data_IF_555813682475
#
_entry.id   IF_555813682475
#
_cell.length_a   1.000
_cell.length_b   1.000
_cell.length_c   1.000
_cell.angle_alpha   90.00
_cell.angle_beta   90.00
_cell.angle_gamma   90.00
#
_symmetry.space_group_name_H-M   'P 1'
#
loop_
_entity.id
_entity.type
_entity.pdbx_description
1 polymer ?
#
# COMPACT_ATOMS: atom_id res chain seq x y z
N UNK A 1 16.64 -13.81 -16.49
CA UNK A 1 15.34 -13.92 -15.64
C UNK A 1 15.80 -12.53 -14.92
N UNK A 2 14.50 -11.44 -15.58
CA UNK A 2 14.92 -10.16 -14.78
C UNK A 2 13.74 -10.30 -13.46
N UNK A 3 14.67 -10.39 -12.18
CA UNK A 3 14.26 -10.33 -10.91
C UNK A 3 13.44 -8.97 -10.94
N UNK A 4 12.23 -8.57 -11.07
CA UNK A 4 11.22 -7.15 -11.48
C UNK A 4 11.31 -6.53 -9.99
N UNK A 5 11.81 -5.41 -9.86
CA UNK A 5 11.66 -4.64 -8.67
C UNK A 5 10.04 -4.34 -8.81
N UNK A 6 9.27 -4.92 -7.31
CA UNK A 6 8.06 -4.58 -6.96
C UNK A 6 7.48 -3.02 -7.25
N UNK A 7 7.01 -2.89 -8.41
CA UNK A 7 6.25 -1.71 -8.67
C UNK A 7 5.39 -0.97 -8.00
N UNK A 8 4.47 -1.70 -7.42
CA UNK A 8 3.38 -1.18 -6.79
C UNK A 8 2.87 -2.48 -5.52
N UNK A 9 1.76 -2.13 -4.90
CA UNK A 9 1.01 -3.30 -4.41
C UNK A 9 0.53 -4.13 -5.05
N UNK A 10 0.26 -4.19 -6.51
CA UNK A 10 -0.10 -5.14 -7.37
C UNK A 10 0.78 -6.03 -7.98
N UNK A 11 1.43 -5.41 -7.43
CA UNK A 11 3.18 -6.75 -8.04
C UNK A 11 3.04 -7.91 -7.66
N UNK A 12 3.04 -9.14 -8.39
CA UNK A 12 2.78 -10.89 -8.15
C UNK A 12 4.34 -11.17 -7.73
N UNK A 13 4.23 -12.02 -6.99
CA UNK A 13 3.38 -12.55 -6.50
C UNK A 13 2.20 -11.36 -5.19
N UNK A 14 1.38 -11.38 -4.93
CA UNK A 14 0.79 -10.30 -3.79
C UNK A 14 1.06 -10.53 -2.39
N UNK A 15 1.26 -9.85 -1.10
CA UNK A 15 2.02 -10.42 -0.45
C UNK A 15 0.79 -10.61 0.84
N UNK A 16 1.30 -11.84 1.16
CA UNK A 16 0.07 -12.22 2.19
C UNK A 16 -0.80 -11.39 3.45
N UNK A 17 0.09 -9.96 3.84
CA UNK A 17 -0.76 -8.89 4.23
C UNK A 17 -1.54 -8.51 3.60
N UNK A 18 -1.01 -7.92 2.38
CA UNK A 18 -1.91 -7.29 1.79
C UNK A 18 -3.38 -7.77 1.18
N UNK A 19 -3.54 -9.39 1.22
CA UNK A 19 -4.58 -10.16 0.75
C UNK A 19 -5.72 -10.03 2.22
N UNK A 20 -4.54 -10.12 3.17
CA UNK A 20 -5.40 -10.36 4.93
C UNK A 20 -6.07 -8.74 4.81
N UNK A 21 -5.06 -7.46 4.46
CA UNK A 21 -6.19 -6.22 4.59
C UNK A 21 -7.08 -6.04 4.06
N UNK A 22 -6.95 -6.21 2.38
CA UNK A 22 -8.13 -6.43 1.53
C UNK A 22 -9.37 -7.10 2.48
N UNK A 23 -9.23 -8.44 2.83
CA UNK A 23 -9.97 -9.14 3.52
C UNK A 23 -11.09 -8.20 4.29
N UNK A 24 -9.88 -7.64 5.58
CA UNK A 24 -10.57 -7.26 6.35
C UNK A 24 -11.37 -5.47 5.64
N UNK A 25 -10.77 -5.16 4.94
CA UNK A 25 -11.63 -3.75 4.33
C UNK A 25 -12.74 -4.35 4.26
N UNK A 26 -12.57 -5.35 3.24
CA UNK A 26 -14.30 -5.76 2.74
C UNK A 26 -15.15 -6.34 3.75
N UNK A 27 -15.06 -6.79 5.21
CA UNK A 27 -15.40 -7.17 5.80
C UNK A 27 -16.12 -5.90 6.88
N UNK A 28 -14.53 -5.13 7.50
CA UNK A 28 -15.20 -4.33 8.63
C UNK A 28 -16.03 -2.87 7.65
N UNK A 29 -15.33 -2.81 6.81
CA UNK A 29 -16.49 -1.25 6.18
C UNK A 29 -17.91 -1.48 5.97
N UNK A 30 -18.65 -2.91 5.49
CA UNK A 30 -20.36 -2.80 5.48
C UNK A 30 -20.35 -3.41 7.08
N UNK A 31 -19.64 -3.93 7.82
CA UNK A 31 -19.98 -3.97 9.22
C UNK A 31 -20.37 -2.82 9.84
N UNK A 32 -18.92 -2.16 10.02
CA UNK A 32 -19.32 -0.68 10.28
C UNK A 32 -20.46 0.15 10.02
N UNK A 33 -20.62 0.11 8.23
CA UNK A 33 -22.16 0.96 8.26
C UNK A 33 -23.44 0.26 8.82
N UNK A 34 -23.40 -0.64 8.72
CA UNK A 34 -24.65 -1.35 9.70
C UNK A 34 -24.91 -1.88 11.18
N UNK A 35 -24.08 -1.10 11.69
CA UNK A 35 -24.29 -0.90 13.26
C UNK A 35 -24.68 0.45 13.38
N UNK A 36 -24.48 1.50 12.58
CA UNK A 36 -25.78 2.75 12.25
C UNK A 36 -27.05 2.64 12.04
N UNK A 37 -27.34 1.78 11.83
CA UNK A 37 -28.93 1.20 11.65
C UNK A 37 -30.09 1.69 12.79
N UNK A 38 -29.55 1.54 13.95
CA UNK A 38 -30.14 1.66 15.18
C UNK A 38 -30.31 3.33 15.26
N UNK A 39 -28.94 4.06 14.91
CA UNK A 39 -29.24 5.63 15.13
C UNK A 39 -30.10 6.22 14.02
N UNK A 40 -29.38 5.92 12.58
CA UNK A 40 -30.76 6.25 11.96
C UNK A 40 -31.32 5.29 11.07
N UNK A 41 -32.34 4.79 10.34
CA UNK A 41 -32.24 3.72 9.25
C UNK A 41 -31.75 3.72 7.89
N UNK A 42 -31.64 4.92 7.49
CA UNK A 42 -31.49 5.42 6.36
C UNK A 42 -30.02 6.20 6.31
N UNK A 43 -30.11 7.52 6.50
CA UNK A 43 -29.20 8.08 6.31
C UNK A 43 -27.46 8.16 7.10
N UNK A 44 -27.62 7.64 8.53
CA UNK A 44 -26.46 7.37 9.02
C UNK A 44 -25.62 6.25 8.21
N UNK A 45 -26.22 5.03 7.81
CA UNK A 45 -25.61 4.14 7.33
C UNK A 45 -24.77 4.23 5.59
N UNK A 46 -25.94 5.23 5.38
CA UNK A 46 -25.62 5.73 3.84
C UNK A 46 -24.30 6.78 3.91
N UNK A 47 -24.80 8.04 4.67
CA UNK A 47 -22.99 8.42 4.75
C UNK A 47 -22.20 7.65 5.46
N UNK A 48 -21.86 6.92 6.32
CA UNK A 48 -21.02 6.21 6.76
C UNK A 48 -20.06 5.33 5.26
N UNK A 49 -21.35 4.51 4.52
CA UNK A 49 -21.14 3.83 3.56
C UNK A 49 -20.46 4.80 2.29
N UNK A 50 -20.81 5.72 2.07
CA UNK A 50 -20.04 7.19 1.09
C UNK A 50 -18.76 7.37 1.91
N UNK A 51 -18.29 7.56 2.97
CA UNK A 51 -17.08 7.81 3.50
C UNK A 51 -16.78 6.36 3.50
N UNK A 52 -16.75 5.65 4.00
CA UNK A 52 -15.77 4.30 3.50
C UNK A 52 -15.65 3.79 2.34
N UNK A 53 -16.78 3.92 1.36
CA UNK A 53 -16.16 3.28 -0.35
C UNK A 53 -15.11 5.05 -0.80
N UNK A 54 -15.14 5.76 0.37
CA UNK A 54 -14.09 7.01 0.13
C UNK A 54 -12.40 6.97 0.13
N UNK A 55 -12.84 6.30 1.23
CA UNK A 55 -11.58 5.55 2.14
C UNK A 55 -10.85 4.42 0.85
N UNK A 56 -11.82 3.27 0.68
CA UNK A 56 -11.04 2.57 -0.38
C UNK A 56 -10.80 2.84 -1.64
N UNK A 57 -11.46 3.53 -2.30
CA UNK A 57 -10.62 4.53 -3.33
C UNK A 57 -9.54 5.08 -2.89
N UNK A 58 -9.15 5.59 -1.84
CA UNK A 58 -7.83 6.14 -1.70
C UNK A 58 -7.00 5.15 -1.34
N UNK A 59 -7.33 3.91 -0.74
CA UNK A 59 -6.20 2.75 -0.67
C UNK A 59 -6.19 2.24 -2.01
N UNK A 60 -7.01 2.21 -2.84
CA UNK A 60 -6.83 1.71 -4.02
C UNK A 60 -5.48 2.24 -4.79
N UNK A 61 -5.62 3.76 -4.61
CA UNK A 61 -4.98 4.73 -5.18
C UNK A 61 -3.30 4.87 -4.96
N UNK A 62 -3.67 4.70 -3.43
CA UNK A 62 -1.99 4.70 -2.64
C UNK A 62 -1.18 3.32 -3.00
N UNK A 63 -2.09 2.25 -3.10
CA UNK A 63 -1.87 0.87 -3.86
C UNK A 63 -1.22 1.06 -5.40
N UNK A 64 -1.80 1.63 -5.62
CA UNK A 64 -1.59 1.62 -7.27
C UNK A 64 0.12 2.28 -7.19
N UNK A 65 0.30 3.77 -6.68
CA UNK A 65 1.29 4.82 -7.04
C UNK A 65 2.41 3.87 -6.93
N UNK A 66 3.66 3.94 -7.61
CA UNK A 66 4.86 3.48 -7.41
C UNK A 66 6.16 4.82 -6.45
N UNK A 67 6.03 3.82 -5.72
CA UNK A 67 7.21 5.15 -4.60
C UNK A 67 8.60 5.07 -5.58
N UNK A 68 8.82 4.81 -6.62
CA UNK A 68 9.72 5.15 -6.81
C UNK A 68 9.59 6.09 -7.96
N UNK A 69 11.09 7.11 -7.72
CA UNK A 69 10.55 8.90 -8.50
C UNK A 69 11.15 7.41 -10.26
N UNK A 70 10.46 8.79 -11.47
CA UNK A 70 10.73 8.60 -12.69
C UNK A 70 12.18 8.26 -12.92
N UNK A 71 13.62 8.58 -12.56
CA UNK A 71 14.49 8.63 -12.40
C UNK A 71 15.23 7.44 -11.93
N UNK A 72 14.49 6.78 -11.14
CA UNK A 72 15.18 5.14 -10.51
C UNK A 72 15.07 4.70 -12.18
N UNK A 73 14.69 4.41 -13.05
CA UNK A 73 14.24 3.39 -14.01
C UNK A 73 15.43 2.46 -14.35
N UNK A 74 16.56 3.97 -14.66
CA UNK A 74 17.31 3.84 -15.45
C UNK A 74 18.50 2.38 -15.61
N UNK A 75 19.37 2.27 -14.28
CA UNK A 75 20.69 1.68 -13.97
C UNK A 75 20.54 0.35 -12.94
N UNK A 76 19.47 0.34 -12.13
CA UNK A 76 19.69 -0.22 -10.88
C UNK A 76 19.12 -1.25 -10.89
N UNK A 77 19.15 -2.55 -10.47
CA UNK A 77 18.46 -3.82 -10.84
C UNK A 77 18.32 -3.76 -9.01
N UNK A 78 17.35 -3.69 -8.68
CA UNK A 78 16.62 -3.52 -7.43
C UNK A 78 17.51 -4.52 -6.40
N UNK A 79 17.99 -4.12 -5.42
CA UNK A 79 19.19 -5.03 -4.54
C UNK A 79 18.57 -5.40 -3.20
N UNK A 80 18.40 -6.73 -3.14
CA UNK A 80 17.99 -6.92 -1.22
C UNK A 80 18.42 -5.99 -0.35
N UNK A 81 17.60 -5.85 0.36
CA UNK A 81 18.28 -5.18 1.54
C UNK A 81 19.12 -5.81 2.11
N UNK A 82 20.06 -6.00 2.42
CA UNK A 82 20.81 -6.78 3.92
C UNK A 82 20.99 -5.89 5.00
N UNK A 83 20.21 -6.58 6.28
CA UNK A 83 20.37 -5.77 7.45
C UNK A 83 21.46 -6.47 8.39
N UNK A 84 22.53 -7.39 7.20
CA UNK A 84 23.48 -6.98 8.36
C UNK A 84 24.54 -6.53 8.05
N UNK A 85 24.45 -6.09 6.61
CA UNK A 85 25.54 -5.08 6.64
C UNK A 85 25.24 -3.44 6.64
N UNK A 86 23.81 -3.02 6.58
CA UNK A 86 23.22 -1.83 7.03
C UNK A 86 22.15 -1.71 8.13
N UNK A 87 22.21 -1.12 8.74
CA UNK A 87 21.13 -0.49 9.97
C UNK A 87 20.27 0.06 9.74
N UNK A 88 20.46 0.82 8.37
CA UNK A 88 18.85 1.58 7.77
C UNK A 88 18.90 1.58 6.54
N UNK A 89 18.02 1.70 5.77
CA UNK A 89 17.61 1.43 4.70
C UNK A 89 18.17 3.05 3.23
N UNK A 90 18.32 4.00 4.83
CA UNK A 90 18.72 5.45 3.75
C UNK A 90 20.33 5.44 5.15
N UNK A 91 21.33 5.58 4.79
CA UNK A 91 22.45 6.01 5.48
C UNK A 91 23.34 6.76 5.02
N UNK A 92 23.62 8.27 5.50
CA UNK A 92 24.00 9.30 5.10
C UNK A 92 23.95 10.03 3.76
N UNK A 93 22.87 9.88 3.32
CA UNK A 93 22.52 10.35 2.45
C UNK A 93 22.15 9.57 1.50
N UNK A 94 22.17 8.25 1.49
CA UNK A 94 22.67 7.06 0.83
C UNK A 94 21.56 5.81 0.72
N UNK A 95 20.51 5.62 -0.31
CA UNK A 95 19.54 4.84 -0.36
C UNK A 95 19.99 3.58 -0.64
N UNK A 96 20.76 2.51 0.01
CA UNK A 96 21.33 1.16 0.22
C UNK A 96 20.25 0.16 -0.70
N UNK A 97 18.70 0.56 -1.34
CA UNK A 97 18.08 -0.27 -1.92
C UNK A 97 18.06 0.14 -2.76
N UNK A 98 18.16 1.48 -3.34
CA UNK A 98 17.93 2.43 -4.76
C UNK A 98 19.00 2.38 -4.88
N UNK A 99 20.62 2.48 -4.61
CA UNK A 99 21.53 2.70 -4.99
C UNK A 99 21.60 3.99 -5.75
N UNK A 100 21.56 5.17 -4.67
CA UNK A 100 20.89 6.43 -5.05
C UNK A 100 21.26 7.36 -3.80
N UNK A 101 22.09 8.59 -4.09
CA UNK A 101 21.97 9.64 -3.34
C UNK A 101 20.37 10.33 -2.99
N UNK A 102 20.30 10.32 -1.71
CA UNK A 102 18.72 11.22 -1.34
C UNK A 102 18.89 13.01 -1.31
#
# INVERSE_FOLDING_TARGET
MHEGRRRNGWSWPPSFRQILCWLIILFILPLTAFMFVPLHVFYAPLVIGVVAVWIVVLVVLLTTIDPAYSRVYTFAKAVHFDASKHAHVIEKFYCNVCQIHV
#
